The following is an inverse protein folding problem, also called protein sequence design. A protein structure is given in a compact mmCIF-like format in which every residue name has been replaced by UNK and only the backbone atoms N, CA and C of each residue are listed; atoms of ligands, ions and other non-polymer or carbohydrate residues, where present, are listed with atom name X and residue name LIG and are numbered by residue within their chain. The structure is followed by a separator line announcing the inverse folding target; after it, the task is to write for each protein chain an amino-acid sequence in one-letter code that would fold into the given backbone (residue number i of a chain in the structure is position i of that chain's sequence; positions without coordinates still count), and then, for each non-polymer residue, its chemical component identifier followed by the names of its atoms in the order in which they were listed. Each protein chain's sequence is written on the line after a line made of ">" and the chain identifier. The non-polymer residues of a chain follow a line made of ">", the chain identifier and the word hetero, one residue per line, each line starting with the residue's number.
data_IF_739401752467
#
_entry.id   IF_739401752467
#
_cell.length_a   1.000
_cell.length_b   1.000
_cell.length_c   1.000
_cell.angle_alpha   90.00
_cell.angle_beta   90.00
_cell.angle_gamma   90.00
#
_symmetry.space_group_name_H-M   'P 1'
#
loop_
_entity.id
_entity.type
_entity.pdbx_description
1 polymer ?
#
# COMPACT_ATOMS: atom_id res chain seq x y z
N UNK A 1 -19.08 -7.72 18.68
CA UNK A 1 -18.51 -6.57 18.51
C UNK A 1 -16.92 -6.51 18.67
N UNK A 2 -15.99 -6.34 17.94
CA UNK A 2 -14.92 -6.34 18.37
C UNK A 2 -14.82 -4.75 18.96
N UNK A 3 -14.08 -5.09 20.51
CA UNK A 3 -13.80 -3.94 21.04
C UNK A 3 -12.56 -2.95 20.85
N UNK A 4 -11.89 -2.23 21.56
CA UNK A 4 -10.62 -1.62 20.77
C UNK A 4 -9.61 -2.47 21.76
N UNK A 5 -9.89 -2.98 22.68
CA UNK A 5 -9.16 -3.24 23.31
C UNK A 5 -8.48 -4.63 22.60
N UNK A 6 -9.34 -5.52 22.34
CA UNK A 6 -9.03 -6.50 21.48
C UNK A 6 -8.38 -6.16 20.16
N UNK A 7 -8.25 -5.18 19.41
CA UNK A 7 -7.42 -4.94 18.68
C UNK A 7 -6.17 -4.57 19.17
N UNK A 8 -6.05 -3.61 19.68
CA UNK A 8 -4.53 -3.45 20.52
C UNK A 8 -4.17 -4.51 20.90
N UNK A 9 -4.55 -5.63 21.15
CA UNK A 9 -4.54 -6.96 22.22
C UNK A 9 -3.78 -7.55 21.00
N UNK A 10 -4.29 -7.99 19.72
CA UNK A 10 -4.05 -8.22 18.24
C UNK A 10 -2.42 -7.59 18.03
N UNK A 11 -2.26 -6.03 17.83
CA UNK A 11 -1.54 -5.45 17.74
C UNK A 11 -0.19 -5.66 18.53
N UNK A 12 -0.37 -5.86 19.51
CA UNK A 12 0.67 -6.16 20.26
C UNK A 12 1.06 -7.66 20.40
N UNK A 13 0.33 -8.45 20.17
CA UNK A 13 0.90 -9.77 20.15
C UNK A 13 1.72 -10.11 18.20
N UNK A 14 0.83 -9.37 17.37
CA UNK A 14 1.98 -9.12 15.67
C UNK A 14 3.16 -8.89 16.02
N UNK A 15 3.14 -7.76 17.19
CA UNK A 15 5.04 -6.87 17.16
C UNK A 15 5.37 -7.86 17.94
N UNK A 16 4.83 -8.75 18.80
CA UNK A 16 5.63 -9.75 19.64
C UNK A 16 6.41 -10.83 19.10
N UNK A 17 5.46 -11.22 17.84
CA UNK A 17 6.02 -12.38 16.97
C UNK A 17 6.92 -12.28 15.98
N UNK A 18 6.72 -10.63 15.65
CA UNK A 18 8.24 -10.02 14.98
C UNK A 18 7.12 -9.82 13.63
N UNK A 19 5.95 -8.97 13.48
CA UNK A 19 5.58 -9.12 11.96
C UNK A 19 6.64 -8.30 10.94
N UNK A 20 6.13 -9.21 10.19
CA UNK A 20 7.92 -8.81 8.74
C UNK A 20 7.53 -7.65 7.95
N UNK A 21 6.50 -7.24 7.89
CA UNK A 21 5.79 -6.25 7.61
C UNK A 21 6.12 -4.55 8.00
N UNK A 22 6.28 -4.94 9.34
CA UNK A 22 6.65 -3.65 10.10
C UNK A 22 8.58 -3.80 10.08
N UNK A 23 9.08 -4.72 9.58
CA UNK A 23 10.42 -4.64 9.29
C UNK A 23 10.78 -3.33 7.86
N UNK A 24 9.76 -4.16 6.75
CA UNK A 24 9.64 -3.07 5.53
C UNK A 24 9.34 -2.08 6.08
N UNK A 25 8.57 -1.37 6.27
CA UNK A 25 7.83 0.15 6.94
C UNK A 25 8.60 0.85 7.38
N UNK A 26 9.90 -0.24 8.48
CA UNK A 26 10.99 0.56 9.19
C UNK A 26 12.44 1.01 8.16
N UNK A 27 12.46 0.13 6.99
CA UNK A 27 13.51 0.21 6.59
C UNK A 27 13.20 1.09 5.05
N UNK A 28 11.95 1.11 4.57
CA UNK A 28 11.47 1.94 3.31
C UNK A 28 10.93 3.19 3.73
N UNK A 29 11.24 4.57 2.88
CA UNK A 29 10.48 5.41 3.43
C UNK A 29 9.47 5.58 2.25
N UNK A 30 7.92 5.18 2.32
CA UNK A 30 7.76 5.03 1.65
C UNK A 30 6.89 6.38 1.20
N UNK A 31 7.12 7.56 2.25
CA UNK A 31 6.68 8.72 2.11
C UNK A 31 7.49 9.43 1.25
N UNK A 32 8.93 9.50 1.15
CA UNK A 32 9.81 9.71 0.61
C UNK A 32 8.98 9.36 -1.17
N UNK A 33 9.37 7.90 -1.49
CA UNK A 33 8.70 7.51 -2.36
C UNK A 33 7.74 8.08 -3.45
N UNK A 34 6.70 8.02 -2.46
CA UNK A 34 5.72 8.84 -2.65
C UNK A 34 5.77 10.30 -3.22
N UNK A 35 6.38 11.22 -2.94
CA UNK A 35 6.59 12.12 -3.66
C UNK A 35 7.32 11.91 -4.98
N UNK A 36 8.11 11.28 -4.90
CA UNK A 36 8.80 11.09 -6.27
C UNK A 36 8.04 10.72 -7.32
N UNK A 37 6.99 9.38 -7.15
CA UNK A 37 6.29 8.83 -7.76
C UNK A 37 5.11 10.34 -8.11
N UNK A 38 4.81 10.94 -7.50
CA UNK A 38 3.91 11.67 -7.97
C UNK A 38 4.69 12.83 -8.85
N UNK A 39 5.79 12.70 -8.82
CA UNK A 39 6.80 13.50 -9.94
C UNK A 39 7.06 12.83 -11.05
N UNK A 40 6.82 11.70 -11.06
CA UNK A 40 7.55 11.07 -12.04
C UNK A 40 6.44 10.88 -13.01
N UNK A 41 5.35 10.22 -12.25
CA UNK A 41 3.70 10.07 -12.99
C UNK A 41 2.47 11.12 -12.09
N UNK A 42 2.67 12.32 -12.78
CA UNK A 42 1.78 13.10 -12.13
C UNK A 42 0.30 12.36 -12.28
N UNK A 43 -0.52 12.76 -11.76
CA UNK A 43 -2.21 12.40 -11.63
C UNK A 43 -2.55 13.05 -12.98
N UNK A 44 -3.51 12.17 -13.90
CA UNK A 44 -4.45 12.89 -14.71
C UNK A 44 -5.56 13.95 -13.98
N UNK A 45 -5.77 15.18 -14.83
CA UNK A 45 -6.47 15.90 -14.43
C UNK A 45 -7.70 15.60 -13.82
N UNK A 46 -8.03 15.85 -13.26
CA UNK A 46 -9.64 15.78 -12.13
C UNK A 46 -10.80 17.23 -13.38
N UNK A 47 -10.58 17.25 -14.26
CA UNK A 47 -11.43 18.28 -14.55
C UNK A 47 -13.19 17.92 -14.57
N UNK A 48 -13.05 16.58 -14.89
CA UNK A 48 -14.27 15.97 -15.29
C UNK A 48 -15.31 15.19 -13.51
N UNK A 49 -14.10 16.18 -12.24
CA UNK A 49 -14.79 15.88 -10.83
C UNK A 49 -14.31 14.32 -10.96
N UNK A 50 -14.70 13.79 -9.41
CA UNK A 50 -15.29 12.39 -9.22
C UNK A 50 -14.32 12.42 -7.69
N UNK A 51 -14.03 11.71 -7.39
CA UNK A 51 -14.11 10.99 -5.81
C UNK A 51 -12.33 11.46 -5.60
N UNK A 52 -11.64 11.51 -4.72
CA UNK A 52 -10.45 11.95 -4.77
C UNK A 52 -9.99 10.74 -4.41
N UNK A 53 -8.73 10.23 -5.35
CA UNK A 53 -8.02 9.24 -5.22
C UNK A 53 -7.32 9.32 -3.87
N UNK A 54 -7.21 7.46 -3.27
CA UNK A 54 -6.27 7.05 -2.58
C UNK A 54 -4.64 7.85 -2.53
N UNK A 55 -4.22 8.38 -1.35
CA UNK A 55 -2.94 9.10 -1.18
C UNK A 55 -1.81 8.02 -1.91
N UNK A 56 -1.20 8.28 -2.69
CA UNK A 56 0.37 8.02 -3.56
C UNK A 56 0.97 6.86 -2.31
N UNK A 57 0.91 6.98 -1.23
CA UNK A 57 2.01 6.41 -0.29
C UNK A 57 0.90 4.89 0.12
N UNK A 58 0.16 5.27 0.55
CA UNK A 58 -0.84 3.93 0.43
C UNK A 58 -1.05 3.48 -0.75
N UNK A 59 -1.13 3.51 -1.66
CA UNK A 59 -1.03 3.06 -3.05
C UNK A 59 0.35 2.05 -3.39
N UNK A 60 1.25 2.82 -3.03
CA UNK A 60 2.83 2.37 -3.48
C UNK A 60 2.82 0.90 -2.57
N UNK A 61 2.24 1.55 -0.86
CA UNK A 61 2.57 0.59 -0.32
C UNK A 61 1.91 -0.72 -0.52
N UNK A 62 0.46 -0.73 -0.96
CA UNK A 62 -0.13 -1.51 -1.68
C UNK A 62 0.68 -2.41 -2.71
N UNK A 63 1.01 -1.93 -3.64
CA UNK A 63 2.02 -2.26 -5.04
C UNK A 63 3.17 -3.17 -4.79
N UNK A 64 3.78 -2.34 -3.29
CA UNK A 64 4.98 -3.41 -2.89
C UNK A 64 4.62 -4.82 -2.11
N UNK A 65 3.47 -4.66 -1.40
CA UNK A 65 2.87 -5.86 -0.90
C UNK A 65 2.81 -7.19 -2.19
N UNK A 66 1.57 -6.54 -3.03
CA UNK A 66 1.58 -7.18 -3.85
C UNK A 66 2.74 -7.84 -4.84
N UNK A 67 3.59 -7.32 -4.95
CA UNK A 67 4.96 -7.39 -5.86
C UNK A 67 5.62 -8.79 -4.81
N UNK A 68 5.34 -8.57 -3.42
CA UNK A 68 6.77 -9.16 -2.28
C UNK A 68 5.73 -10.30 -2.13
N UNK A 69 4.59 -10.31 -2.24
CA UNK A 69 3.80 -11.84 -2.27
C UNK A 69 3.34 -12.40 -3.90
N UNK A 70 3.59 -11.68 -4.50
CA UNK A 70 3.09 -12.06 -5.42
C UNK A 70 1.39 -12.47 -5.78
N UNK A 71 0.73 -11.22 -5.68
CA UNK A 71 -0.67 -11.44 -6.00
C UNK A 71 -1.40 -10.94 -6.93
N UNK A 72 -2.53 -11.57 -7.19
CA UNK A 72 -3.33 -10.72 -8.27
C UNK A 72 -3.90 -9.36 -7.83
N UNK A 73 -4.66 -8.39 -8.97
CA UNK A 73 -5.43 -7.81 -7.82
C UNK A 73 -6.29 -8.14 -7.39
N UNK A 74 -7.04 -9.14 -7.96
CA UNK A 74 -8.43 -9.37 -6.47
C UNK A 74 -7.72 -10.56 -5.08
N UNK A 75 -6.66 -11.15 -5.79
CA UNK A 75 -6.44 -11.74 -4.48
C UNK A 75 -5.45 -10.50 -3.39
N UNK A 76 -4.89 -9.24 -3.56
CA UNK A 76 -4.64 -8.29 -2.61
C UNK A 76 -5.72 -7.47 -2.76
N UNK A 77 -6.63 -7.69 -3.19
CA UNK A 77 -8.49 -7.05 -2.39
C UNK A 77 -8.71 -7.42 -1.50
N UNK A 78 -8.40 -8.79 -1.83
CA UNK A 78 -9.05 -9.94 -0.81
C UNK A 78 -8.31 -9.94 0.81
N UNK A 79 -6.91 -9.93 0.20
CA UNK A 79 -5.98 -9.63 1.69
C UNK A 79 -6.17 -8.83 2.56
N UNK A 80 -6.56 -7.41 1.83
CA UNK A 80 -6.49 -6.05 2.79
C UNK A 80 -7.55 -6.56 3.88
N UNK A 81 -8.83 -7.20 2.86
CA UNK A 81 -9.97 -7.65 3.54
C UNK A 81 -10.07 -8.49 4.96
N UNK A 82 -9.11 -9.37 4.77
CA UNK A 82 -8.86 -10.45 5.71
C UNK A 82 -7.81 -10.68 6.64
N UNK A 83 -6.30 -10.12 6.52
CA UNK A 83 -5.37 -10.03 6.91
C UNK A 83 -4.86 -8.23 7.75
N UNK A 84 -5.14 -8.91 8.89
CA UNK A 84 -4.90 -7.52 9.95
C UNK A 84 -3.48 -6.54 9.43
N UNK A 85 -2.27 -7.52 9.33
CA UNK A 85 -0.86 -7.00 9.67
C UNK A 85 -1.08 -6.55 7.69
N UNK A 86 -1.72 -6.89 6.55
CA UNK A 86 -1.72 -5.97 6.13
C UNK A 86 -2.23 -4.58 5.77
N UNK A 87 -3.42 -4.48 6.53
CA UNK A 87 -4.60 -3.57 6.97
C UNK A 87 -3.57 -2.61 7.61
N UNK A 88 -2.68 -3.29 8.38
CA UNK A 88 -2.11 -2.21 9.50
C UNK A 88 -0.95 -1.56 8.59
N UNK A 89 -0.03 -2.17 7.91
CA UNK A 89 0.71 -1.72 7.01
C UNK A 89 0.35 -0.91 5.80
N UNK A 90 -1.10 -0.57 5.54
CA UNK A 90 -1.10 0.19 4.53
C UNK A 90 -1.81 1.37 5.10
N UNK A 91 -1.98 1.25 6.72
CA UNK A 91 -2.52 1.97 7.88
C UNK A 91 -3.86 2.72 7.07
N UNK A 92 -4.98 1.48 7.30
CA UNK A 92 -5.92 1.30 6.55
C UNK A 92 -6.96 0.54 7.92
N UNK A 93 -6.61 0.80 9.28
CA UNK A 93 -6.75 0.34 10.41
C UNK A 93 -8.27 0.36 10.99
N UNK A 94 -8.39 2.00 10.75
CA UNK A 94 -9.47 2.76 11.05
C UNK A 94 -10.39 3.36 9.80
N UNK A 95 -10.14 2.50 8.65
CA UNK A 95 -10.59 3.01 7.39
C UNK A 95 -11.36 2.00 7.43
N UNK A 96 -13.07 2.84 7.02
CA UNK A 96 -14.36 2.20 6.40
C UNK A 96 -14.05 1.57 4.97
N UNK A 97 -12.85 1.95 4.10
CA UNK A 97 -13.14 2.18 2.66
C UNK A 97 -11.31 1.43 2.41
N UNK A 98 -11.42 0.00 1.87
CA UNK A 98 -10.32 -0.38 0.96
C UNK A 98 -10.18 -0.17 0.02
N UNK A 99 -8.93 0.17 -0.87
CA UNK A 99 -9.45 0.09 -2.20
C UNK A 99 -9.33 -1.16 -2.65
N UNK A 100 -9.86 -1.16 -3.93
CA UNK A 100 -10.52 -2.74 -4.67
C UNK A 100 -9.49 -2.48 -5.79
N UNK A 101 -10.03 -4.06 -6.33
CA UNK A 101 -8.56 -4.70 -7.49
C UNK A 101 -8.92 -3.41 -8.61
N UNK A 102 -9.81 -2.61 -8.82
CA UNK A 102 -9.94 -1.57 -9.74
C UNK A 102 -8.90 -0.26 -9.30
N UNK A 103 -9.54 0.16 -8.41
CA UNK A 103 -8.05 0.77 -7.73
C UNK A 103 -6.93 0.41 -7.75
N UNK A 104 -6.12 -0.67 -7.72
CA UNK A 104 -4.71 -1.08 -7.81
C UNK A 104 -4.55 -1.09 -8.97
N UNK A 105 -5.06 -1.73 -9.40
CA UNK A 105 -5.16 -1.76 -11.26
C UNK A 105 -5.00 -0.58 -11.96
N UNK A 106 -5.51 0.35 -11.59
CA UNK A 106 -5.24 2.00 -12.31
C UNK A 106 -4.10 2.79 -11.82
N UNK A 107 -3.79 2.03 -10.43
CA UNK A 107 -2.25 3.12 -9.84
C UNK A 107 -1.43 2.31 -10.86
N UNK A 108 -1.43 1.07 -10.56
CA UNK A 108 -0.28 -0.17 -11.43
C UNK A 108 -0.54 0.87 -12.97
N UNK A 109 -1.30 0.92 -13.40
CA UNK A 109 -0.90 1.52 -14.69
C UNK A 109 -0.73 2.79 -14.72
N UNK A 110 -1.14 3.79 -14.24
CA UNK A 110 -0.87 5.09 -13.58
C UNK A 110 1.35 5.11 -14.29
N UNK A 111 1.16 4.52 -13.65
CA UNK A 111 2.94 3.86 -13.34
C UNK A 111 3.67 3.22 -14.38
N UNK A 112 2.59 2.26 -15.08
CA UNK A 112 3.38 1.98 -16.11
C UNK A 112 3.39 3.14 -17.81
N UNK A 113 2.40 3.54 -17.80
CA UNK A 113 2.46 4.33 -18.54
C UNK A 113 3.21 5.62 -18.69
N UNK A 114 3.66 5.97 -17.34
CA UNK A 114 5.00 7.20 -17.31
C UNK A 114 6.11 6.13 -17.10
N UNK A 115 5.79 5.04 -17.48
CA UNK A 115 7.66 4.20 -17.39
C UNK A 115 7.96 4.15 -16.56
N UNK A 116 7.44 3.96 -15.17
CA UNK A 116 8.80 4.16 -14.04
C UNK A 116 8.36 3.22 -13.22
N UNK A 117 7.96 1.86 -13.28
CA UNK A 117 6.99 0.97 -12.23
C UNK A 117 8.29 0.39 -11.97
N UNK A 118 9.33 0.17 -12.82
CA UNK A 118 10.60 -0.47 -12.91
C UNK A 118 11.53 0.64 -11.34
N UNK A 119 11.45 1.53 -11.59
CA UNK A 119 12.05 2.30 -10.93
C UNK A 119 11.41 2.23 -9.63
N UNK A 120 10.53 2.14 -9.03
CA UNK A 120 9.74 2.07 -7.75
C UNK A 120 10.72 1.01 -6.82
N UNK A 121 10.28 -0.29 -7.95
CA UNK A 121 10.54 -1.31 -6.87
C UNK A 121 12.63 -1.52 -6.92
N UNK A 122 12.99 -0.57 -7.92
CA UNK A 122 14.78 -0.45 -7.91
C UNK A 122 15.08 0.50 -6.61
N UNK A 123 13.73 1.10 -6.42
CA UNK A 123 14.12 2.09 -4.98
C UNK A 123 13.89 1.14 -3.40
N UNK A 124 12.66 0.25 -3.78
CA UNK A 124 12.56 -0.01 -2.34
C UNK A 124 13.72 -0.84 -2.29
N UNK A 125 13.88 -1.73 -3.25
CA UNK A 125 15.45 -2.68 -3.21
C UNK A 125 16.82 -1.77 -2.75
N UNK A 126 17.33 -0.75 -3.11
CA UNK A 126 18.07 -0.29 -2.88
C UNK A 126 18.25 0.13 -1.29
N UNK A 127 16.55 0.30 -0.90
CA UNK A 127 16.93 0.52 0.66
C UNK A 127 16.57 -0.14 1.55
N UNK A 128 16.41 -1.75 1.24
CA UNK A 128 16.38 -2.78 1.54
C UNK A 128 17.85 -3.59 2.40
N UNK A 129 18.93 -2.77 1.15
CA UNK A 129 20.25 -3.24 1.31
C UNK A 129 21.13 -3.32 2.35
#
# INVERSE_FOLDING_TARGET
>A
MLSLFADQEREAKLDSLGDPLALLDKHVDFAALAAEIDRWAPWPSRAKGGRPPYPTELMTRLLVLQQLFNLSDEQMEFQLLDRMNFQRFAELKHSGRVPDRNTIWVFRERLVQANVEHQVFAEVQRQLQ
#
